data_IF_568877423539
#
_entry.id   IF_568877423539
#
_cell.length_a   1.000
_cell.length_b   1.000
_cell.length_c   1.000
_cell.angle_alpha   90.00
_cell.angle_beta   90.00
_cell.angle_gamma   90.00
#
_symmetry.space_group_name_H-M   'P 1'
#
loop_
_entity.id
_entity.type
_entity.pdbx_description
1 polymer ?
#
# COMPACT_ATOMS: atom_id res chain seq x y z
N UNK A 1 28.91 -6.60 8.01
CA UNK A 1 27.62 -6.78 8.45
C UNK A 1 27.50 -7.69 7.24
N UNK A 2 27.40 -9.04 7.77
CA UNK A 2 26.87 -10.12 7.12
C UNK A 2 25.14 -9.90 6.88
N UNK A 3 25.80 -9.80 5.44
CA UNK A 3 23.93 -10.44 4.31
C UNK A 3 22.98 -11.06 5.32
N UNK A 4 23.39 -12.10 5.75
CA UNK A 4 22.69 -13.31 6.92
C UNK A 4 21.87 -12.46 8.03
N UNK A 5 22.37 -11.86 8.60
CA UNK A 5 21.46 -11.28 9.72
C UNK A 5 20.23 -10.44 10.00
N UNK A 6 19.40 -9.66 8.53
CA UNK A 6 18.47 -9.21 7.93
C UNK A 6 17.22 -10.49 8.13
N UNK A 7 17.06 -10.73 10.03
CA UNK A 7 15.73 -11.31 10.65
C UNK A 7 14.92 -10.27 10.05
N UNK A 8 13.84 -10.05 8.74
CA UNK A 8 12.74 -8.78 8.78
C UNK A 8 11.40 -9.96 9.01
N UNK A 9 11.28 -9.31 10.38
CA UNK A 9 9.64 -10.14 10.64
C UNK A 9 8.88 -9.30 9.63
N UNK A 10 8.29 -9.83 8.89
CA UNK A 10 7.48 -9.59 7.17
C UNK A 10 6.59 -8.20 8.18
N UNK A 11 6.40 -7.13 7.25
CA UNK A 11 5.15 -5.91 7.79
C UNK A 11 3.98 -6.09 7.63
N UNK A 12 3.59 -5.95 8.96
CA UNK A 12 2.03 -6.65 9.46
C UNK A 12 0.97 -6.08 8.36
N UNK A 13 1.54 -5.30 7.02
CA UNK A 13 0.20 -4.86 5.92
C UNK A 13 0.86 -5.23 4.73
N UNK A 14 2.12 -6.10 5.07
CA UNK A 14 2.76 -6.50 3.71
C UNK A 14 1.76 -7.55 2.42
N UNK A 15 0.84 -7.86 3.39
CA UNK A 15 -0.63 -8.50 2.55
C UNK A 15 -1.40 -7.78 1.58
N UNK A 16 -1.24 -6.79 2.22
CA UNK A 16 -2.22 -5.75 1.58
C UNK A 16 -1.89 -4.50 0.29
N UNK A 17 0.07 -5.15 0.53
CA UNK A 17 0.33 -4.29 -0.79
C UNK A 17 0.92 -5.13 -1.59
N UNK A 18 1.55 -4.53 -3.16
CA UNK A 18 1.83 -5.18 -4.37
C UNK A 18 3.38 -5.12 -4.32
N UNK A 19 4.01 -5.95 -3.29
CA UNK A 19 5.42 -5.96 -2.79
C UNK A 19 6.02 -6.26 -4.31
N UNK A 20 5.69 -6.78 -5.73
CA UNK A 20 6.59 -6.73 -6.97
C UNK A 20 6.57 -5.22 -6.96
N UNK A 21 5.53 -4.29 -6.96
CA UNK A 21 6.18 -2.32 -6.76
C UNK A 21 6.51 -1.99 -6.06
N UNK A 22 7.25 -2.17 -5.04
CA UNK A 22 8.21 -1.79 -3.90
C UNK A 22 9.47 -1.67 -4.84
N UNK A 23 10.05 -0.94 -4.13
CA UNK A 23 10.17 0.47 -3.55
C UNK A 23 9.23 1.58 -4.32
N UNK A 24 8.14 2.38 -3.50
CA UNK A 24 7.21 3.14 -4.01
C UNK A 24 7.99 4.51 -4.63
N UNK A 25 7.38 5.29 -5.40
CA UNK A 25 7.97 6.66 -6.16
C UNK A 25 7.51 7.95 -5.13
N UNK A 26 7.23 7.83 -3.60
CA UNK A 26 6.80 8.98 -3.21
C UNK A 26 8.16 9.59 -2.33
N UNK A 27 8.28 10.60 -1.90
CA UNK A 27 9.30 11.10 -1.59
C UNK A 27 9.81 10.61 -0.33
N UNK A 28 10.87 10.76 -0.03
CA UNK A 28 11.78 10.72 1.66
C UNK A 28 11.13 11.57 2.47
N UNK A 29 10.13 11.53 3.52
CA UNK A 29 9.36 12.11 4.48
C UNK A 29 8.01 12.40 3.78
N UNK A 30 7.72 12.14 3.03
CA UNK A 30 6.07 12.56 2.23
C UNK A 30 5.15 11.34 3.05
N UNK A 31 4.34 12.38 3.84
CA UNK A 31 3.39 11.61 4.29
C UNK A 31 2.18 10.63 3.52
N UNK A 32 2.34 10.59 2.19
CA UNK A 32 1.07 9.73 1.88
C UNK A 32 1.99 8.15 2.13
N UNK A 33 2.77 7.75 2.85
CA UNK A 33 3.25 6.52 3.57
C UNK A 33 2.86 6.35 4.78
N UNK A 34 2.27 7.09 5.20
CA UNK A 34 1.75 7.16 6.92
C UNK A 34 0.45 7.13 6.82
N UNK A 35 -0.21 7.86 5.19
CA UNK A 35 -2.03 7.60 5.26
C UNK A 35 -1.26 5.93 4.48
N UNK A 36 -0.77 5.65 3.79
CA UNK A 36 -1.10 4.33 3.30
C UNK A 36 -1.23 3.05 4.41
N UNK A 37 -0.16 3.14 5.59
CA UNK A 37 -0.24 2.42 6.36
C UNK A 37 -1.61 2.52 7.39
N UNK A 38 -1.86 3.61 7.59
CA UNK A 38 -3.32 3.81 8.30
C UNK A 38 -4.18 3.36 7.68
N UNK A 39 -4.36 3.18 6.42
CA UNK A 39 -5.45 2.96 5.63
C UNK A 39 -5.31 0.94 5.21
N UNK A 40 -4.71 0.66 5.16
CA UNK A 40 -4.24 -0.72 5.47
C UNK A 40 -4.55 -1.09 6.61
N UNK A 41 -4.30 -0.40 7.92
CA UNK A 41 -4.15 -1.16 9.00
C UNK A 41 -6.07 -1.08 9.20
N UNK A 42 -6.78 0.05 8.51
CA UNK A 42 -8.31 0.44 8.63
C UNK A 42 -9.19 -1.12 7.96
N UNK A 43 -8.70 -1.05 6.59
CA UNK A 43 -8.71 -2.09 6.10
C UNK A 43 -8.96 -3.78 6.71
N UNK A 44 -7.56 -3.90 7.55
CA UNK A 44 -7.50 -5.25 8.53
C UNK A 44 -8.34 -5.21 9.51
N UNK A 45 -9.03 -4.15 10.40
CA UNK A 45 -9.87 -3.75 11.08
C UNK A 45 -11.20 -3.45 10.58
N UNK A 46 -11.58 -3.44 9.46
CA UNK A 46 -13.33 -3.17 9.35
C UNK A 46 -13.88 -4.63 8.79
N UNK A 47 -13.24 -5.68 8.74
CA UNK A 47 -13.98 -6.96 8.62
C UNK A 47 -14.27 -6.95 7.39
N UNK A 48 -14.18 -5.86 5.89
CA UNK A 48 -14.69 -5.96 4.56
C UNK A 48 -14.37 -6.87 4.19
N UNK A 49 -15.08 -8.03 3.51
CA UNK A 49 -14.44 -9.02 2.37
C UNK A 49 -14.05 -7.96 1.52
N UNK A 50 -12.42 -8.25 1.42
CA UNK A 50 -11.49 -7.62 0.23
C UNK A 50 -11.72 -7.83 -1.03
N UNK A 51 -12.35 -9.05 -1.28
CA UNK A 51 -12.85 -9.37 -2.76
C UNK A 51 -14.28 -8.40 -3.55
N UNK A 52 -14.78 -7.63 -2.31
CA UNK A 52 -15.70 -6.78 -2.61
C UNK A 52 -15.51 -5.70 -2.62
N UNK A 53 -13.94 -5.07 -2.31
CA UNK A 53 -13.72 -4.26 -2.37
C UNK A 53 -12.85 -3.59 -3.36
N UNK A 54 -12.89 -2.38 -3.71
CA UNK A 54 -12.20 -1.52 -5.24
C UNK A 54 -11.69 -0.24 -4.35
N UNK A 55 -10.20 0.33 -5.11
CA UNK A 55 -9.83 1.34 -4.76
C UNK A 55 -9.37 1.93 -5.91
N UNK A 56 -10.18 3.10 -5.87
CA UNK A 56 -10.53 4.11 -6.76
C UNK A 56 -9.96 5.24 -6.64
N UNK A 57 -8.75 5.85 -7.35
CA UNK A 57 -7.91 7.03 -7.33
C UNK A 57 -8.02 7.55 -8.58
N UNK A 58 -7.87 9.30 -8.17
CA UNK A 58 -7.50 10.30 -9.82
C UNK A 58 -6.12 10.69 -10.01
N UNK A 59 -5.68 11.11 -10.50
CA UNK A 59 -3.97 11.37 -10.84
C UNK A 59 -3.64 12.44 -9.64
N UNK A 60 -2.23 11.82 -9.28
CA UNK A 60 -1.09 12.90 -8.65
C UNK A 60 -0.82 11.81 -7.44
N UNK A 61 -0.04 12.48 -6.66
CA UNK A 61 1.21 11.49 -5.99
C UNK A 61 0.57 10.24 -5.14
N UNK A 62 -0.69 11.03 -4.60
CA UNK A 62 -1.39 10.33 -3.85
C UNK A 62 -2.00 9.40 -4.98
N UNK A 63 -2.57 9.52 -5.80
CA UNK A 63 -3.23 8.57 -6.95
C UNK A 63 -2.20 7.21 -6.96
N UNK A 64 -1.18 7.51 -6.96
CA UNK A 64 -0.64 5.94 -7.10
C UNK A 64 -0.38 5.12 -6.10
N UNK A 65 -1.49 5.29 -5.16
CA UNK A 65 -2.17 4.18 -3.95
C UNK A 65 -2.69 3.17 -4.59
N UNK A 66 -3.52 3.41 -5.48
CA UNK A 66 -4.40 2.22 -6.25
C UNK A 66 -3.45 1.43 -6.92
N UNK A 67 -2.59 1.82 -7.41
CA UNK A 67 -0.89 0.95 -8.02
C UNK A 67 -0.13 0.04 -6.77
N UNK A 68 -0.47 0.38 -5.66
CA UNK A 68 0.42 -0.35 -4.73
C UNK A 68 -0.95 -1.04 -3.53
N UNK A 69 -2.11 -1.02 -3.50
CA UNK A 69 -2.20 -1.51 -3.13
C UNK A 69 -3.23 -3.09 -3.53
N UNK A 70 -2.78 -4.45 -2.95
CA UNK A 70 -3.21 -5.77 -3.72
C UNK A 70 -4.93 -5.91 -3.42
N UNK A 71 -5.30 -5.04 -4.03
CA UNK A 71 -6.69 -4.60 -4.14
C UNK A 71 -7.32 -4.77 -5.43
N UNK A 72 -8.60 -4.99 -5.85
CA UNK A 72 -9.09 -4.61 -7.13
C UNK A 72 -9.19 -3.08 -7.43
N UNK A 73 -8.73 -2.39 -8.37
CA UNK A 73 -8.27 -0.94 -8.30
C UNK A 73 -8.46 -0.57 -9.61
N UNK A 74 -8.67 0.92 -9.53
CA UNK A 74 -9.01 1.82 -10.77
C UNK A 74 -8.15 3.08 -10.51
N UNK A 75 -7.93 3.19 -11.16
CA UNK A 75 -6.57 4.81 -11.63
C UNK A 75 -7.67 5.78 -12.58
N UNK A 76 -8.45 6.42 -12.06
CA UNK A 76 -8.78 7.18 -13.39
C UNK A 76 -8.35 8.69 -13.83
N UNK A 77 -8.76 9.17 -14.73
CA UNK A 77 -8.43 10.80 -14.79
C UNK A 77 -8.41 12.36 -13.29
N UNK A 78 -8.41 12.64 -13.41
CA UNK A 78 -7.74 13.77 -12.40
C UNK A 78 -9.09 14.29 -11.43
#
# INVERSE_FOLDING_TARGET
>A
MKEEDRHQGKNPIEDLLRMDRIPHIWCPGCGIGVVVTSFAEALRKSEIDLDKLVVVSGIGCTGRVAGYIKLDSFHTTH
#
